data_IF_784346940506
#
_entry.id   IF_784346940506
#
_cell.length_a   1.000
_cell.length_b   1.000
_cell.length_c   1.000
_cell.angle_alpha   90.00
_cell.angle_beta   90.00
_cell.angle_gamma   90.00
#
_symmetry.space_group_name_H-M   'P 1'
#
loop_
_entity.id
_entity.type
_entity.pdbx_description
1 polymer ?
#
# COMPACT_ATOMS: atom_id res chain seq x y z
N UNK A 1 4.39 -2.68 -22.06
CA UNK A 1 3.91 -3.12 -20.98
C UNK A 1 5.13 -4.37 -20.52
N UNK A 2 5.69 -4.53 -19.57
CA UNK A 2 6.62 -5.25 -18.93
C UNK A 2 6.08 -6.88 -18.85
N UNK A 3 4.73 -7.15 -19.25
CA UNK A 3 4.66 -8.60 -18.49
C UNK A 3 4.30 -8.72 -17.25
N UNK A 4 4.51 -8.08 -16.40
CA UNK A 4 4.90 -7.81 -14.82
C UNK A 4 3.44 -7.28 -14.09
N UNK A 5 3.46 -8.76 -13.42
CA UNK A 5 2.27 -8.32 -11.87
C UNK A 5 2.40 -7.05 -11.17
N UNK A 6 1.62 -5.91 -11.02
CA UNK A 6 2.18 -4.85 -9.80
C UNK A 6 1.65 -5.63 -8.62
N UNK A 7 2.47 -5.08 -7.51
CA UNK A 7 2.05 -5.24 -6.28
C UNK A 7 2.15 -3.62 -5.23
N UNK A 8 1.20 -3.29 -4.82
CA UNK A 8 0.99 -1.90 -4.10
C UNK A 8 1.65 -2.26 -2.70
N UNK A 9 3.04 -1.49 -2.30
CA UNK A 9 3.67 -1.27 -1.14
C UNK A 9 2.58 -0.40 0.04
N UNK A 10 2.11 -0.54 1.15
CA UNK A 10 1.92 0.34 1.56
C UNK A 10 2.00 0.17 3.40
N UNK A 11 2.57 1.10 3.88
CA UNK A 11 2.96 1.10 5.44
C UNK A 11 1.62 1.91 5.97
N UNK A 12 1.29 1.21 7.58
CA UNK A 12 0.41 1.75 8.29
C UNK A 12 0.67 2.88 9.02
N UNK A 13 2.42 3.16 9.20
CA UNK A 13 2.16 3.70 10.36
C UNK A 13 2.33 5.71 9.19
N UNK A 14 1.88 6.52 10.34
CA UNK A 14 1.23 8.01 10.26
C UNK A 14 0.14 8.13 9.43
N UNK A 15 -1.09 6.83 9.01
CA UNK A 15 -2.11 6.72 7.96
C UNK A 15 -3.08 6.24 9.14
N UNK A 16 -4.23 7.17 8.74
CA UNK A 16 -5.44 6.68 9.30
C UNK A 16 -6.06 5.32 8.31
N UNK A 17 -7.54 5.10 9.00
CA UNK A 17 -7.84 4.05 8.48
C UNK A 17 -8.51 4.83 6.95
N UNK A 18 -9.13 5.83 6.53
CA UNK A 18 -9.43 6.48 5.90
C UNK A 18 -8.55 6.74 4.70
N UNK A 19 -7.54 7.01 5.22
CA UNK A 19 -6.03 7.22 4.01
C UNK A 19 -5.66 5.19 3.48
N UNK A 20 -5.81 4.66 4.65
CA UNK A 20 -5.67 3.22 4.15
C UNK A 20 -6.75 2.72 3.01
N UNK A 21 -7.88 2.74 3.57
CA UNK A 21 -9.04 2.37 2.34
C UNK A 21 -9.03 3.38 1.01
N UNK A 22 -8.43 4.29 0.97
CA UNK A 22 -8.64 5.03 -0.14
C UNK A 22 -7.40 4.81 -1.29
N UNK A 23 -6.27 4.32 -0.42
CA UNK A 23 -5.33 3.90 -1.29
C UNK A 23 -5.48 2.32 -1.82
N UNK A 24 -6.37 1.66 -0.95
CA UNK A 24 -6.84 0.30 -1.30
C UNK A 24 -7.97 0.60 -2.64
N UNK A 25 -8.51 1.82 -2.91
CA UNK A 25 -9.68 1.94 -3.24
C UNK A 25 -8.99 2.09 -5.21
N UNK A 26 -7.72 2.85 -4.90
CA UNK A 26 -7.53 3.78 -5.60
C UNK A 26 -7.01 2.74 -6.12
N UNK A 27 -6.22 1.35 -6.03
CA UNK A 27 -5.75 0.44 -6.48
C UNK A 27 -5.86 -0.51 -7.20
N UNK A 28 -7.10 -0.69 -6.85
CA UNK A 28 -8.87 -1.44 -7.44
C UNK A 28 -9.10 -0.85 -8.76
N UNK A 29 -8.84 0.35 -8.45
CA UNK A 29 -9.39 1.61 -9.55
C UNK A 29 -8.51 1.25 -10.84
N UNK A 30 -7.05 0.89 -10.40
CA UNK A 30 -5.85 0.78 -11.44
C UNK A 30 -5.77 -0.53 -12.16
N UNK A 31 -6.28 -1.54 -11.48
CA UNK A 31 -6.44 -3.12 -11.03
C UNK A 31 -5.64 -3.73 -10.94
N UNK A 32 -5.06 -2.99 -9.78
CA UNK A 32 -3.77 -3.68 -9.16
C UNK A 32 -4.65 -4.52 -7.76
N UNK A 33 -4.27 -5.68 -7.90
CA UNK A 33 -5.07 -6.66 -6.73
C UNK A 33 -4.23 -7.23 -5.95
N UNK A 34 -2.69 -7.24 -6.17
CA UNK A 34 -1.74 -7.78 -5.33
C UNK A 34 -1.24 -6.49 -3.99
N UNK A 35 -1.39 -6.71 -2.86
CA UNK A 35 -1.10 -5.46 -1.66
C UNK A 35 0.20 -6.50 -0.57
N UNK A 36 1.09 -5.28 -0.39
CA UNK A 36 1.99 -5.97 0.38
C UNK A 36 1.76 -4.93 1.69
N UNK A 37 1.31 -5.28 2.72
CA UNK A 37 0.91 -4.33 3.68
C UNK A 37 1.90 -4.43 4.73
N UNK A 38 2.41 -3.02 5.12
CA UNK A 38 3.47 -3.18 6.13
C UNK A 38 3.40 -2.28 7.49
N UNK A 39 3.82 -3.13 8.42
CA UNK A 39 3.84 -1.97 9.91
C UNK A 39 4.72 -0.50 9.60
N UNK A 40 5.16 -0.54 8.83
CA UNK A 40 6.57 0.51 8.88
C UNK A 40 7.43 0.24 9.72
N UNK A 41 8.37 1.39 9.39
CA UNK A 41 10.05 1.55 9.78
C UNK A 41 9.41 1.70 11.88
N UNK A 42 10.10 1.13 12.51
CA UNK A 42 10.31 1.33 13.98
C UNK A 42 11.68 2.92 14.28
N UNK A 43 10.26 4.18 14.83
CA UNK A 43 10.28 5.44 15.09
C UNK A 43 12.35 5.58 15.69
N UNK A 44 12.45 5.01 16.25
CA UNK A 44 13.85 4.56 17.11
C UNK A 44 15.19 4.33 16.32
N UNK A 45 14.98 3.46 14.83
CA UNK A 45 15.53 2.84 14.10
C UNK A 45 15.95 3.59 12.64
N UNK A 46 14.86 4.42 12.51
CA UNK A 46 15.35 5.77 11.43
C UNK A 46 15.49 7.07 11.69
#
# INVERSE_FOLDING_TARGET
>A
EAGLEPILQMTCRDRNRLSLQSELLSAAAFGIENVLALTGDHPKLG
#
